data_IF_110666305598
#
_entry.id   IF_110666305598
#
_cell.length_a   1.000
_cell.length_b   1.000
_cell.length_c   1.000
_cell.angle_alpha   90.00
_cell.angle_beta   90.00
_cell.angle_gamma   90.00
#
_symmetry.space_group_name_H-M   'P 1'
#
loop_
_entity.id
_entity.type
_entity.pdbx_description
1 polymer ?
#
# COMPACT_ATOMS: atom_id res chain seq x y z
N UNK A 1 -4.32 -17.25 -2.22
CA UNK A 1 -3.52 -16.62 -1.57
C UNK A 1 -3.04 -14.95 -2.00
N UNK A 2 -3.30 -13.95 -1.35
CA UNK A 2 -3.23 -12.79 -1.15
C UNK A 2 -1.94 -12.28 -0.35
N UNK A 3 -1.26 -11.53 -1.01
CA UNK A 3 -0.28 -10.62 -0.93
C UNK A 3 -0.92 -8.96 -0.75
N UNK A 4 -0.62 -8.22 0.28
CA UNK A 4 -1.05 -6.89 0.35
C UNK A 4 0.16 -6.38 1.03
N UNK A 5 0.63 -5.27 0.62
CA UNK A 5 1.41 -4.18 0.83
C UNK A 5 1.26 -2.61 0.27
N UNK A 6 1.52 -1.61 1.08
CA UNK A 6 1.56 -0.35 1.00
C UNK A 6 2.47 0.28 0.36
N UNK A 7 2.84 1.32 -0.34
CA UNK A 7 3.46 2.02 -0.94
C UNK A 7 3.59 3.42 -0.90
N UNK A 8 4.61 4.36 -0.30
CA UNK A 8 4.52 5.90 -0.41
C UNK A 8 4.86 6.28 -2.14
N UNK A 9 3.91 6.58 -2.89
CA UNK A 9 4.16 7.04 -4.57
C UNK A 9 3.95 8.24 -4.95
N UNK A 10 4.94 9.34 -5.53
CA UNK A 10 4.68 10.71 -5.55
C UNK A 10 3.55 10.35 -6.48
N UNK A 11 2.79 11.77 -6.31
CA UNK A 11 1.42 11.63 -6.87
C UNK A 11 1.91 12.62 -8.36
N UNK A 12 2.50 13.18 -7.88
CA UNK A 12 3.38 14.19 -9.13
C UNK A 12 2.69 15.46 -9.81
N UNK A 13 2.28 16.21 -8.39
CA UNK A 13 1.36 17.16 -8.58
C UNK A 13 2.16 18.43 -9.02
N UNK A 14 3.11 18.50 -9.02
CA UNK A 14 3.87 19.67 -9.36
C UNK A 14 3.41 19.83 -11.16
N UNK A 15 3.49 21.28 -10.83
CA UNK A 15 2.49 22.45 -12.07
C UNK A 15 0.94 22.31 -11.97
N UNK A 16 0.53 21.17 -11.58
CA UNK A 16 -1.18 21.42 -11.23
C UNK A 16 -1.64 22.62 -10.39
N UNK A 17 -2.79 23.33 -10.97
CA UNK A 17 -3.90 24.23 -10.41
C UNK A 17 -4.58 23.31 -9.37
N UNK A 18 -4.31 23.83 -8.21
CA UNK A 18 -5.57 23.30 -6.68
C UNK A 18 -6.37 24.58 -6.73
N UNK A 19 -7.46 24.32 -6.29
CA UNK A 19 -8.50 25.57 -5.51
C UNK A 19 -7.57 26.20 -4.34
N UNK A 20 -7.35 27.40 -4.32
CA UNK A 20 -7.15 28.20 -3.46
C UNK A 20 -7.88 29.26 -2.59
N UNK A 21 -7.79 30.02 -1.35
CA UNK A 21 -9.04 30.54 -0.90
C UNK A 21 -8.94 32.21 -1.64
N UNK A 22 -7.64 32.22 -2.25
CA UNK A 22 -7.80 33.39 -3.36
C UNK A 22 -7.80 33.20 -4.89
N UNK A 23 -8.20 31.83 -5.10
CA UNK A 23 -7.92 31.25 -7.04
C UNK A 23 -7.15 30.36 -6.94
N UNK A 24 -7.44 30.14 -8.17
CA UNK A 24 -6.52 29.08 -8.44
C UNK A 24 -5.43 29.21 -8.20
N UNK A 25 -4.30 28.32 -7.36
CA UNK A 25 -2.86 28.28 -6.67
C UNK A 25 -2.06 27.07 -7.78
N UNK A 26 -1.16 27.14 -8.67
CA UNK A 26 -0.42 26.60 -9.24
C UNK A 26 0.62 25.60 -7.97
N UNK A 27 0.92 24.49 -7.72
CA UNK A 27 1.37 23.88 -7.01
C UNK A 27 2.92 24.42 -7.58
N UNK A 28 3.93 24.70 -7.03
CA UNK A 28 5.58 25.38 -7.16
C UNK A 28 5.96 23.52 -7.51
N UNK A 29 6.58 24.03 -8.25
CA UNK A 29 7.95 23.20 -8.77
C UNK A 29 8.70 23.01 -8.26
N UNK A 30 8.88 22.78 -6.50
CA UNK A 30 10.16 23.04 -5.90
C UNK A 30 10.64 21.87 -6.34
N UNK A 31 12.27 21.46 -6.60
CA UNK A 31 13.06 20.42 -5.95
C UNK A 31 13.35 20.28 -5.03
N UNK A 32 12.79 18.82 -4.56
CA UNK A 32 12.04 18.70 -3.21
C UNK A 32 11.60 19.25 -2.48
N UNK A 33 10.32 18.61 -2.96
CA UNK A 33 8.52 19.01 -1.94
C UNK A 33 9.37 18.00 -0.42
N UNK A 34 8.16 19.00 0.52
CA UNK A 34 9.21 18.53 1.64
C UNK A 34 8.68 17.21 2.08
N UNK A 35 10.50 16.59 2.47
CA UNK A 35 10.83 15.47 3.60
C UNK A 35 10.01 15.99 4.42
N UNK A 36 9.06 16.13 5.36
CA UNK A 36 9.27 16.69 6.72
C UNK A 36 8.87 15.34 7.12
N UNK A 37 9.30 15.02 8.40
CA UNK A 37 9.47 13.73 9.18
C UNK A 37 7.94 13.48 9.04
N UNK A 38 8.16 11.81 9.42
CA UNK A 38 7.00 11.15 9.57
C UNK A 38 6.55 10.49 8.23
N UNK A 39 5.23 9.84 7.97
CA UNK A 39 4.70 9.44 6.86
C UNK A 39 4.12 10.09 5.71
N UNK A 40 4.08 9.51 4.31
CA UNK A 40 4.12 10.43 3.55
C UNK A 40 2.31 10.99 3.45
N UNK A 41 1.94 11.37 2.63
CA UNK A 41 0.41 12.15 2.84
C UNK A 41 0.16 13.20 1.60
N UNK A 42 -1.41 13.11 1.03
CA UNK A 42 -1.39 13.86 -0.09
C UNK A 42 -0.93 15.20 0.22
N UNK A 43 -1.06 15.98 1.10
CA UNK A 43 -0.26 17.18 1.48
C UNK A 43 1.35 17.42 0.93
N UNK A 44 1.94 15.81 1.19
CA UNK A 44 3.54 15.83 1.13
C UNK A 44 3.95 15.47 -0.19
N UNK A 45 2.91 15.68 -1.39
CA UNK A 45 2.93 14.89 -2.42
C UNK A 45 3.46 13.41 -2.86
N UNK A 46 2.72 12.87 -1.44
CA UNK A 46 3.60 11.14 -1.11
C UNK A 46 2.29 10.47 -0.60
N UNK A 47 1.41 10.70 -1.59
CA UNK A 47 -0.14 9.50 -0.83
C UNK A 47 0.60 8.06 -0.94
N UNK A 48 0.20 7.35 0.07
CA UNK A 48 0.19 6.09 0.67
C UNK A 48 -1.11 5.01 -0.63
N UNK A 49 -0.52 4.44 -1.06
CA UNK A 49 -1.49 3.69 -2.38
C UNK A 49 -1.14 1.85 -1.17
N UNK A 50 -2.15 1.35 -1.47
CA UNK A 50 -2.26 -0.21 -1.20
C UNK A 50 -2.56 -0.94 -2.91
N UNK A 51 -0.83 -2.02 -2.60
CA UNK A 51 -1.33 -3.00 -3.61
C UNK A 51 -1.85 -4.18 -3.23
N UNK A 52 -2.92 -5.06 -3.78
CA UNK A 52 -3.20 -6.30 -3.54
C UNK A 52 -2.77 -6.97 -4.59
N UNK A 53 -2.38 -8.07 -4.34
CA UNK A 53 -1.65 -9.22 -5.48
C UNK A 53 -2.38 -10.69 -4.96
N UNK A 54 -3.27 -11.34 -6.03
CA UNK A 54 -3.46 -12.46 -5.98
C UNK A 54 -2.13 -13.41 -6.66
N UNK A 55 -2.14 -14.35 -5.75
CA UNK A 55 -1.40 -15.15 -6.57
C UNK A 55 -2.09 -16.74 -6.80
N UNK A 56 -2.49 -16.25 -8.31
CA UNK A 56 -2.69 -17.23 -8.92
C UNK A 56 -1.82 -18.67 -9.34
N UNK A 57 -2.40 -19.72 -9.58
CA UNK A 57 -1.24 -20.48 -10.07
C UNK A 57 -1.01 -20.22 -11.94
N UNK A 58 -0.52 -19.21 -11.87
CA UNK A 58 0.15 -18.60 -13.02
C UNK A 58 -0.48 -18.04 -14.41
N UNK A 59 -1.85 -17.90 -14.05
CA UNK A 59 -2.73 -17.69 -15.45
C UNK A 59 -3.29 -16.42 -15.43
N UNK A 60 -3.42 -15.40 -14.53
CA UNK A 60 -3.85 -14.20 -14.30
C UNK A 60 -3.42 -13.08 -12.88
N UNK A 61 -3.23 -12.07 -12.78
CA UNK A 61 -2.42 -11.22 -12.12
C UNK A 61 -3.30 -10.06 -11.70
N UNK A 62 -4.29 -10.17 -10.95
CA UNK A 62 -4.90 -9.03 -10.41
C UNK A 62 -4.14 -8.40 -9.48
N UNK A 63 -3.85 -7.13 -9.99
CA UNK A 63 -3.74 -6.09 -8.78
C UNK A 63 -4.68 -4.97 -9.00
N UNK A 64 -4.60 -4.52 -7.91
CA UNK A 64 -5.50 -3.21 -7.63
C UNK A 64 -5.05 -2.15 -6.57
N UNK A 65 -4.97 -1.15 -6.95
CA UNK A 65 -3.72 0.17 -6.18
C UNK A 65 -5.25 0.71 -5.57
N UNK A 66 -5.12 1.23 -4.21
CA UNK A 66 -6.34 2.04 -3.91
C UNK A 66 -5.19 3.20 -3.11
N UNK A 67 -5.99 4.14 -2.82
CA UNK A 67 -5.98 5.42 -1.77
C UNK A 67 -6.24 5.51 -0.81
N UNK A 68 -5.25 5.21 0.40
CA UNK A 68 -5.68 5.13 1.45
C UNK A 68 -5.89 6.74 2.41
N UNK A 69 -5.80 7.68 1.96
CA UNK A 69 -5.80 8.66 2.46
C UNK A 69 -7.05 9.95 1.92
N UNK A 70 -8.15 9.38 0.97
CA UNK A 70 -9.28 10.14 0.18
C UNK A 70 -10.28 9.39 1.48
N UNK A 71 -10.43 8.46 1.78
CA UNK A 71 -11.90 7.72 2.19
C UNK A 71 -11.44 7.63 3.33
N UNK A 72 -10.50 7.85 4.21
CA UNK A 72 -10.97 7.48 6.00
C UNK A 72 -10.39 5.94 5.83
N UNK A 73 -10.69 4.90 4.76
CA UNK A 73 -10.97 3.50 4.71
C UNK A 73 -9.51 3.41 5.55
N UNK A 74 -9.75 2.04 6.51
CA UNK A 74 -7.85 1.64 6.85
C UNK A 74 -7.87 0.50 5.92
N UNK A 75 -6.55 -0.35 6.49
CA UNK A 75 -5.99 -0.88 5.19
C UNK A 75 -6.84 -2.24 5.47
N UNK A 76 -7.44 -2.71 6.13
CA UNK A 76 -7.77 -3.89 6.80
C UNK A 76 -9.25 -3.79 6.12
N UNK A 77 -9.84 -2.68 6.42
CA UNK A 77 -11.54 -2.77 5.47
C UNK A 77 -10.97 -2.24 3.97
N UNK A 78 -9.77 -2.11 3.28
CA UNK A 78 -9.65 -2.33 1.71
C UNK A 78 -9.26 -4.27 1.57
N UNK A 79 -8.81 -4.40 2.72
CA UNK A 79 -8.36 -5.84 2.55
C UNK A 79 -9.66 -6.86 2.34
N UNK A 80 -10.77 -6.45 3.09
CA UNK A 80 -12.40 -6.76 3.42
C UNK A 80 -13.28 -6.67 1.87
N UNK A 81 -13.24 -5.72 1.88
CA UNK A 81 -13.65 -5.20 0.08
C UNK A 81 -13.05 -6.09 -0.60
N UNK A 82 -11.74 -6.61 -0.98
CA UNK A 82 -11.01 -6.78 -1.94
C UNK A 82 -10.62 -8.34 -1.84
N UNK A 83 -10.81 -8.91 -0.95
CA UNK A 83 -10.32 -10.43 -0.94
C UNK A 83 -11.17 -11.08 0.18
N UNK A 84 -11.72 -12.22 -0.69
CA UNK A 84 -12.85 -13.38 0.01
C UNK A 84 -12.08 -13.59 1.08
N UNK A 85 -13.50 -14.01 2.06
CA UNK A 85 -13.37 -14.10 3.31
C UNK A 85 -12.92 -15.50 3.51
N UNK A 86 -12.12 -15.60 4.75
CA UNK A 86 -11.31 -16.96 5.12
C UNK A 86 -10.13 -17.30 4.22
N UNK A 87 -9.99 -16.10 2.79
CA UNK A 87 -8.92 -16.02 2.24
C UNK A 87 -7.14 -16.40 3.20
N UNK A 88 -6.19 -16.82 2.39
CA UNK A 88 -4.50 -16.89 3.11
C UNK A 88 -4.10 -15.23 2.72
N UNK A 89 -3.80 -14.13 3.58
CA UNK A 89 -3.47 -13.21 3.41
C UNK A 89 -2.08 -12.72 3.87
N UNK A 90 -1.04 -12.68 3.37
CA UNK A 90 0.48 -12.20 3.45
C UNK A 90 0.42 -10.62 3.38
N UNK A 91 1.02 -9.92 4.54
CA UNK A 91 1.59 -8.60 4.70
C UNK A 91 2.52 -8.74 5.77
N UNK A 92 3.56 -7.82 5.85
CA UNK A 92 4.42 -6.77 6.36
C UNK A 92 3.98 -6.65 8.06
N UNK A 93 4.75 -6.41 8.78
CA UNK A 93 4.45 -6.20 10.41
C UNK A 93 3.79 -5.13 10.56
N UNK A 94 2.97 -4.23 9.84
CA UNK A 94 2.72 -3.36 9.37
C UNK A 94 0.94 -3.46 10.68
N UNK A 95 1.19 -2.47 11.91
CA UNK A 95 -0.10 -2.72 12.89
C UNK A 95 -1.06 -2.50 12.34
N UNK A 96 -1.70 -1.46 11.15
CA UNK A 96 -2.87 -1.35 10.26
C UNK A 96 -3.70 -2.98 10.10
N UNK A 97 -3.04 -4.19 9.85
CA UNK A 97 -3.16 -5.32 9.23
C UNK A 97 -3.47 -6.32 10.92
N UNK A 98 -2.93 -5.57 11.44
CA UNK A 98 -3.03 -6.66 12.74
C UNK A 98 -4.57 -7.25 13.47
N UNK A 99 -5.79 -6.60 12.92
CA UNK A 99 -7.19 -6.64 13.01
C UNK A 99 -7.30 -7.73 12.15
N UNK A 100 -6.64 -8.34 10.77
CA UNK A 100 -7.54 -9.31 9.72
C UNK A 100 -7.40 -10.46 10.48
N UNK A 101 -6.31 -10.96 11.72
CA UNK A 101 -6.68 -12.70 12.17
C UNK A 101 -8.25 -12.08 12.72
N UNK A 102 -8.47 -11.24 13.24
CA UNK A 102 -10.10 -11.01 13.97
C UNK A 102 -11.09 -11.27 13.02
N UNK A 103 -10.44 -10.83 11.64
CA UNK A 103 -11.82 -10.69 11.09
C UNK A 103 -11.79 -11.57 9.81
N UNK A 104 -11.65 -13.00 10.31
CA UNK A 104 -11.66 -14.36 9.91
C UNK A 104 -10.75 -14.39 8.60
N UNK A 105 -9.72 -13.79 8.20
CA UNK A 105 -8.40 -13.82 7.65
C UNK A 105 -7.70 -14.76 8.13
N UNK A 106 -6.57 -16.19 7.35
CA UNK A 106 -5.55 -16.33 7.81
C UNK A 106 -4.53 -14.84 7.20
N UNK A 107 -4.39 -14.98 8.55
CA UNK A 107 -3.03 -13.71 8.05
C UNK A 107 -1.65 -14.36 8.40
N UNK A 108 -0.81 -14.05 8.28
CA UNK A 108 0.60 -14.71 8.30
C UNK A 108 1.45 -13.29 7.98
N UNK A 109 2.82 -12.99 8.41
CA UNK A 109 3.27 -11.65 8.14
C UNK A 109 4.62 -11.79 8.03
N UNK A 110 5.24 -11.16 7.28
CA UNK A 110 6.53 -11.26 7.13
C UNK A 110 7.57 -9.98 8.28
N UNK A 111 8.55 -9.95 8.71
CA UNK A 111 9.04 -9.01 9.45
C UNK A 111 9.91 -8.08 8.63
N UNK A 112 9.85 -7.39 8.08
CA UNK A 112 11.21 -6.78 7.40
C UNK A 112 11.95 -6.16 8.72
N UNK A 113 11.96 -5.72 9.42
CA UNK A 113 12.74 -5.10 10.61
C UNK A 113 13.61 -6.08 11.07
N UNK A 114 13.46 -7.49 11.43
CA UNK A 114 14.11 -8.35 11.64
C UNK A 114 15.35 -9.12 10.64
N UNK A 115 14.97 -8.89 9.42
CA UNK A 115 15.73 -8.90 8.02
C UNK A 115 15.11 -10.35 7.64
N UNK A 116 13.62 -10.73 7.91
CA UNK A 116 12.99 -11.32 7.48
C UNK A 116 12.17 -11.30 6.24
N UNK A 117 12.67 -11.49 4.79
CA UNK A 117 12.16 -11.05 4.12
C UNK A 117 11.20 -12.20 3.24
N UNK A 118 11.19 -13.11 3.84
CA UNK A 118 10.34 -14.58 3.42
C UNK A 118 10.48 -15.67 4.36
N UNK A 119 9.44 -16.30 4.65
CA UNK A 119 8.53 -17.47 6.15
C UNK A 119 8.45 -18.64 5.18
N UNK A 120 7.91 -19.81 6.41
CA UNK A 120 7.05 -20.48 6.01
C UNK A 120 7.94 -21.52 5.50
N UNK A 121 7.40 -22.86 5.32
CA UNK A 121 8.17 -23.32 4.12
C UNK A 121 8.28 -23.27 2.84
N UNK A 122 9.49 -23.68 2.12
CA UNK A 122 9.97 -23.20 0.99
C UNK A 122 10.01 -21.80 0.49
N UNK A 123 9.64 -20.87 2.12
CA UNK A 123 10.08 -19.32 1.40
C UNK A 123 8.80 -18.25 0.66
N UNK A 124 7.71 -19.33 1.38
CA UNK A 124 6.02 -19.38 0.71
C UNK A 124 5.59 -17.95 0.94
N UNK A 125 5.85 -17.36 2.32
CA UNK A 125 4.93 -16.62 2.98
C UNK A 125 6.21 -14.96 2.50
N UNK A 126 5.87 -14.17 1.58
CA UNK A 126 6.75 -12.87 0.94
C UNK A 126 5.69 -11.83 0.41
N UNK A 127 5.62 -10.88 0.01
CA UNK A 127 5.16 -9.67 -0.03
C UNK A 127 5.80 -9.36 -1.14
N UNK A 128 6.95 -9.69 -1.74
CA UNK A 128 7.93 -9.67 -3.28
C UNK A 128 7.30 -9.01 -4.36
N UNK A 129 5.51 -9.70 -4.47
CA UNK A 129 5.11 -9.31 -5.85
C UNK A 129 4.79 -7.67 -5.86
N UNK A 130 4.17 -7.67 -4.35
CA UNK A 130 3.28 -6.34 -4.32
C UNK A 130 4.93 -5.34 -4.24
N UNK A 131 6.17 -5.55 -3.40
CA UNK A 131 7.00 -4.72 -3.44
C UNK A 131 7.64 -4.36 -4.81
N UNK A 132 7.28 -4.86 -5.74
CA UNK A 132 7.94 -4.93 -7.10
C UNK A 132 7.04 -3.80 -7.87
N UNK A 133 5.65 -4.16 -7.59
CA UNK A 133 4.99 -3.14 -8.06
C UNK A 133 4.81 -2.09 -7.79
N UNK A 134 4.85 -1.63 -6.21
CA UNK A 134 5.23 -0.56 -5.59
C UNK A 134 6.62 0.17 -6.33
N UNK A 135 7.55 -0.61 -6.37
CA UNK A 135 8.60 -0.34 -6.90
C UNK A 135 8.23 0.39 -8.42
N UNK A 136 7.61 -0.68 -9.08
CA UNK A 136 7.33 0.30 -10.51
C UNK A 136 6.25 1.76 -10.52
N UNK A 137 5.63 1.76 -9.55
CA UNK A 137 4.79 3.13 -9.22
C UNK A 137 5.55 4.37 -9.03
N UNK A 138 7.23 4.06 -8.16
CA UNK A 138 8.10 5.09 -8.06
C UNK A 138 8.27 5.57 -8.68
#
# INVERSE_FOLDING_TARGET
MVEHDEGYIRAGSKGTKIDGRDGLRTIPSRRGLLRGPGRGTYKKDTPMMTVAYQRADNTERDCVVYNVHEDGKKLADIVEETVELGSRVYTDEYKAYSSLGKRSYEHETVNHSKGEYASGEDNKIHTNNCECLVGLLK
#
